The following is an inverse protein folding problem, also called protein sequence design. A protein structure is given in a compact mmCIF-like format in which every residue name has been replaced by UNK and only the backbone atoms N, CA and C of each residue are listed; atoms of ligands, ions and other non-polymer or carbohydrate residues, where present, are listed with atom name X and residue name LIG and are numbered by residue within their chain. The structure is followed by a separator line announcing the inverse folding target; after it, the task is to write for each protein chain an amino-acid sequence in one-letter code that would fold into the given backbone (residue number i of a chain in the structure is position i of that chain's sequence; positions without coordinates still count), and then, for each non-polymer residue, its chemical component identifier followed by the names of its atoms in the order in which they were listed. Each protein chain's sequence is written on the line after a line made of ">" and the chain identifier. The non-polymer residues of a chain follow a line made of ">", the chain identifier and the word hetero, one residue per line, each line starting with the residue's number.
data_IF_515551177763
#
_entry.id   IF_515551177763
#
_cell.length_a   1.000
_cell.length_b   1.000
_cell.length_c   1.000
_cell.angle_alpha   90.00
_cell.angle_beta   90.00
_cell.angle_gamma   90.00
#
_symmetry.space_group_name_H-M   'P 1'
#
loop_
_entity.id
_entity.type
_entity.pdbx_description
1 polymer ?
#
# COMPACT_ATOMS: atom_id res chain seq x y z
N UNK A 1 76.63 20.21 37.13
CA UNK A 1 76.35 19.64 35.70
C UNK A 1 75.07 19.01 35.93
N UNK A 2 73.97 19.23 35.97
CA UNK A 2 73.07 18.68 35.27
C UNK A 2 71.50 19.15 34.63
N UNK A 3 71.44 18.68 33.47
CA UNK A 3 69.77 19.37 32.47
C UNK A 3 68.99 18.53 33.11
N UNK A 4 67.61 19.07 33.18
CA UNK A 4 66.49 18.46 32.31
C UNK A 4 65.39 20.04 32.26
N UNK A 5 64.88 19.70 31.02
CA UNK A 5 64.48 19.56 30.04
C UNK A 5 62.84 19.67 30.63
N UNK A 6 62.34 20.62 29.36
CA UNK A 6 61.00 21.01 29.05
C UNK A 6 60.17 19.93 28.79
N UNK A 7 59.06 19.53 28.98
CA UNK A 7 58.00 18.96 28.24
C UNK A 7 56.67 19.27 28.30
N UNK A 8 56.81 20.43 27.24
CA UNK A 8 55.21 20.69 27.38
C UNK A 8 54.45 19.52 26.47
N UNK A 9 53.23 19.60 26.23
CA UNK A 9 52.19 19.05 25.11
C UNK A 9 51.54 17.67 26.27
N UNK A 10 50.54 18.02 26.45
CA UNK A 10 49.31 16.62 26.87
C UNK A 10 47.98 16.93 26.15
N UNK A 11 47.85 17.91 25.21
CA UNK A 11 47.00 18.66 25.22
C UNK A 11 46.06 18.10 23.62
N UNK A 12 47.09 17.34 22.57
CA UNK A 12 46.49 16.71 20.94
C UNK A 12 46.16 15.63 21.08
N UNK A 13 45.95 14.64 21.97
CA UNK A 13 46.17 13.64 22.14
C UNK A 13 44.24 12.70 22.39
N UNK A 14 44.11 14.26 23.55
CA UNK A 14 42.61 13.60 23.43
C UNK A 14 41.20 14.39 22.58
N UNK A 15 41.77 14.96 22.07
CA UNK A 15 40.71 15.48 20.71
C UNK A 15 40.46 14.26 19.20
N UNK A 16 41.64 13.66 19.25
CA UNK A 16 41.17 12.16 18.43
C UNK A 16 40.79 11.09 18.74
N UNK A 17 40.62 11.06 20.27
CA UNK A 17 39.98 9.89 21.08
C UNK A 17 38.36 10.13 20.92
N UNK A 18 38.27 10.96 21.29
CA UNK A 18 36.43 11.47 20.82
C UNK A 18 35.61 11.53 19.23
N UNK A 19 36.83 12.23 18.14
CA UNK A 19 36.33 11.96 17.03
C UNK A 19 36.29 10.58 16.22
N UNK A 20 36.69 9.18 17.40
CA UNK A 20 36.14 7.78 16.88
C UNK A 20 35.28 7.66 17.55
N UNK A 21 34.73 7.55 18.18
CA UNK A 21 33.81 7.31 19.26
C UNK A 21 32.41 7.98 18.18
N UNK A 22 32.71 8.96 17.84
CA UNK A 22 31.08 9.44 16.90
C UNK A 22 31.06 8.59 15.49
N UNK A 23 32.25 8.28 15.52
CA UNK A 23 31.70 7.10 14.11
C UNK A 23 30.94 5.88 14.57
N UNK A 24 30.94 5.30 15.98
CA UNK A 24 30.62 3.90 16.22
C UNK A 24 29.00 4.44 16.27
N UNK A 25 28.32 5.30 16.36
CA UNK A 25 27.08 5.19 16.37
C UNK A 25 26.12 5.44 15.25
N UNK A 26 26.08 4.51 14.20
CA UNK A 26 25.44 5.20 12.79
C UNK A 26 24.82 3.59 12.32
N UNK A 27 24.52 2.55 13.11
CA UNK A 27 24.22 1.35 13.00
C UNK A 27 22.98 0.59 13.58
N UNK A 28 22.28 1.81 13.91
CA UNK A 28 21.07 1.48 14.17
C UNK A 28 19.95 2.07 13.11
N UNK A 29 20.41 1.59 11.82
CA UNK A 29 18.54 1.56 11.26
C UNK A 29 17.96 0.48 11.82
N UNK A 30 17.08 0.91 12.92
CA UNK A 30 15.72 -0.07 12.93
C UNK A 30 15.51 -1.07 11.68
N UNK A 31 15.31 -1.94 11.53
CA UNK A 31 14.82 -3.08 10.65
C UNK A 31 13.52 -2.28 9.89
N UNK A 32 13.60 -1.73 8.75
CA UNK A 32 12.63 -1.54 8.30
C UNK A 32 11.45 -2.56 8.23
N UNK A 33 10.30 -1.97 8.90
CA UNK A 33 9.31 -2.88 8.97
C UNK A 33 8.65 -3.34 8.24
N UNK A 34 8.68 -4.68 8.12
CA UNK A 34 8.05 -5.16 6.89
C UNK A 34 6.73 -4.99 6.02
N UNK A 35 6.89 -4.05 5.49
CA UNK A 35 5.41 -3.10 4.51
C UNK A 35 4.86 -4.47 3.71
N UNK A 36 3.71 -4.94 4.34
CA UNK A 36 3.05 -6.29 3.95
C UNK A 36 3.22 -5.80 2.17
N UNK A 37 3.51 -6.80 1.63
CA UNK A 37 3.58 -6.73 0.02
C UNK A 37 1.82 -6.29 -0.91
N UNK A 38 2.42 -5.67 -1.44
CA UNK A 38 1.14 -4.53 -2.10
C UNK A 38 0.82 -5.88 -3.43
N UNK A 39 -0.87 -5.70 -3.32
CA UNK A 39 -1.02 -6.61 -4.65
C UNK A 39 -1.63 -5.30 -5.49
N UNK A 40 -1.55 -5.31 -6.71
CA UNK A 40 -2.33 -4.68 -7.69
C UNK A 40 -3.21 -5.49 -8.64
N UNK A 41 -4.21 -4.49 -8.51
CA UNK A 41 -5.70 -5.08 -8.34
C UNK A 41 -7.17 -4.48 -9.40
N UNK A 42 -6.89 -5.28 -10.31
CA UNK A 42 -7.88 -4.45 -11.64
C UNK A 42 -9.42 -5.09 -11.10
N UNK A 43 -9.58 -6.07 -10.19
CA UNK A 43 -10.73 -6.11 -9.58
C UNK A 43 -10.79 -6.22 -8.50
N UNK A 44 -11.71 -5.86 -7.24
CA UNK A 44 -11.82 -5.80 -6.23
C UNK A 44 -12.82 -5.62 -5.30
N UNK A 45 -13.37 -5.74 -4.19
CA UNK A 45 -14.41 -5.53 -3.32
C UNK A 45 -14.19 -5.36 -1.96
N UNK A 46 -14.88 -4.81 -1.39
CA UNK A 46 -14.70 -3.86 0.21
C UNK A 46 -13.07 -3.94 0.52
N UNK A 47 -12.77 -2.73 -0.32
CA UNK A 47 -11.66 -2.09 -0.12
C UNK A 47 -11.42 -1.00 1.34
N UNK A 48 -12.43 -0.64 1.91
CA UNK A 48 -12.47 -0.18 2.84
C UNK A 48 -12.69 -0.85 4.00
N UNK A 49 -12.47 -1.96 4.53
CA UNK A 49 -12.50 -3.22 5.21
C UNK A 49 -11.90 -3.90 5.10
N UNK A 50 -11.37 -4.59 6.47
CA UNK A 50 -10.72 -5.80 7.14
C UNK A 50 -10.76 -6.76 6.10
N UNK A 51 -11.58 -6.76 4.90
CA UNK A 51 -12.01 -8.27 4.24
C UNK A 51 -12.41 -7.86 2.53
N UNK A 52 -11.48 -6.69 2.10
CA UNK A 52 -11.38 -6.19 0.95
C UNK A 52 -10.85 -7.38 0.24
N UNK A 53 -11.29 -7.73 -0.70
CA UNK A 53 -10.71 -8.48 -1.66
C UNK A 53 -9.98 -7.97 -3.20
N UNK A 54 -8.97 -8.93 -3.50
CA UNK A 54 -8.10 -8.14 -4.83
C UNK A 54 -7.58 -9.75 -5.31
N UNK A 55 -8.57 -9.99 -6.87
CA UNK A 55 -8.50 -11.13 -7.98
C UNK A 55 -8.54 -12.63 -6.68
N UNK A 56 -9.98 -12.61 -5.78
CA UNK A 56 -10.21 -13.62 -5.03
C UNK A 56 -9.09 -13.97 -3.55
N UNK A 57 -7.99 -13.28 -3.88
CA UNK A 57 -7.34 -13.05 -2.19
C UNK A 57 -8.20 -12.30 -1.13
N UNK A 58 -8.18 -12.74 0.07
CA UNK A 58 -8.59 -11.56 1.31
C UNK A 58 -7.26 -10.68 1.86
N UNK A 59 -7.29 -9.53 1.51
CA UNK A 59 -6.55 -8.19 1.95
C UNK A 59 -6.84 -7.73 3.26
N UNK A 60 -6.62 -7.82 4.54
CA UNK A 60 -7.30 -7.69 5.94
C UNK A 60 -6.20 -6.34 6.34
N UNK A 61 -5.47 -5.51 5.48
CA UNK A 61 -4.98 -4.15 5.45
C UNK A 61 -5.93 -3.31 4.51
N UNK A 62 -7.41 -3.90 3.99
CA UNK A 62 -7.58 -3.11 3.07
C UNK A 62 -7.40 -2.86 1.55
N UNK A 63 -7.48 -1.85 0.64
CA UNK A 63 -7.32 -1.46 -0.62
C UNK A 63 -7.44 -0.02 -0.78
N UNK A 64 -6.13 1.03 -1.08
CA UNK A 64 -5.62 2.09 -1.21
C UNK A 64 -5.93 2.37 -2.70
N UNK A 65 -6.22 4.08 -2.89
CA UNK A 65 -5.88 4.92 -4.10
C UNK A 65 -3.94 4.62 -5.03
N UNK A 66 -4.29 4.47 -6.03
CA UNK A 66 -5.47 5.24 -6.81
C UNK A 66 -6.87 3.84 -6.96
N UNK A 67 -7.85 4.14 -7.17
CA UNK A 67 -9.03 3.19 -7.62
C UNK A 67 -9.48 3.39 -9.19
N UNK A 68 -10.15 2.56 -9.37
CA UNK A 68 -10.48 2.24 -11.10
C UNK A 68 -11.38 3.19 -11.13
N UNK A 69 -11.71 4.03 -12.19
CA UNK A 69 -12.12 4.99 -12.90
C UNK A 69 -13.69 4.41 -13.85
N UNK A 70 -14.52 4.13 -13.91
CA UNK A 70 -14.73 3.60 -15.31
C UNK A 70 -15.77 4.92 -16.11
N UNK A 71 -16.02 4.70 -16.71
CA UNK A 71 -16.61 5.86 -18.32
C UNK A 71 -18.37 4.58 -18.07
N UNK A 72 -19.22 5.67 -18.60
CA UNK A 72 -20.17 5.34 -19.51
C UNK A 72 -21.21 4.29 -18.30
N UNK A 73 -20.98 5.16 -16.82
CA UNK A 73 -21.75 4.38 -15.41
C UNK A 73 -22.96 4.99 -15.21
N UNK A 74 -24.14 3.88 -15.50
CA UNK A 74 -26.00 4.11 -14.96
C UNK A 74 -26.00 3.29 -13.70
N UNK A 75 -26.64 4.14 -12.75
CA UNK A 75 -26.76 3.19 -11.55
C UNK A 75 -27.50 2.25 -11.67
N UNK A 76 -27.11 1.14 -11.29
CA UNK A 76 -28.16 -0.15 -11.07
C UNK A 76 -30.08 -0.17 -10.72
N UNK A 77 -30.13 1.28 -9.96
CA UNK A 77 -31.28 1.36 -9.41
C UNK A 77 -32.57 2.04 -10.17
N UNK A 78 -33.45 1.66 -9.83
CA UNK A 78 -34.92 2.34 -10.95
C UNK A 78 -34.95 3.96 -11.50
N UNK A 79 -33.79 4.90 -11.43
CA UNK A 79 -33.66 5.70 -11.48
C UNK A 79 -32.75 6.01 -12.71
N UNK A 80 -33.65 6.36 -14.29
CA UNK A 80 -33.25 6.44 -15.76
C UNK A 80 -31.98 7.54 -15.36
N UNK A 81 -30.93 7.37 -15.18
CA UNK A 81 -30.12 8.61 -15.35
C UNK A 81 -29.14 8.81 -15.95
N UNK A 82 -28.86 9.89 -16.50
CA UNK A 82 -27.83 9.47 -17.61
C UNK A 82 -26.66 9.07 -17.11
N UNK A 83 -25.89 8.37 -18.17
CA UNK A 83 -24.34 7.82 -18.06
C UNK A 83 -23.25 8.68 -17.81
N UNK A 84 -22.81 8.64 -16.60
CA UNK A 84 -21.68 9.44 -15.97
C UNK A 84 -20.01 8.66 -15.86
N UNK A 85 -19.49 9.19 -15.38
CA UNK A 85 -18.17 8.51 -15.16
C UNK A 85 -17.85 8.92 -13.33
N UNK A 86 -17.57 7.39 -13.14
CA UNK A 86 -17.53 6.85 -11.18
C UNK A 86 -16.04 6.43 -10.96
N UNK A 87 -15.60 6.94 -10.22
CA UNK A 87 -14.93 5.87 -9.22
C UNK A 87 -15.29 5.10 -8.24
N UNK A 88 -14.66 4.42 -8.61
CA UNK A 88 -15.27 2.80 -7.96
C UNK A 88 -14.67 2.84 -6.56
N UNK A 89 -14.28 3.15 -5.75
CA UNK A 89 -13.52 3.25 -4.34
C UNK A 89 -14.05 2.30 -3.74
N UNK A 90 -15.43 1.32 -3.71
CA UNK A 90 -15.80 0.51 -2.88
C UNK A 90 -15.14 -0.75 -3.27
N UNK A 91 -15.45 -1.19 -4.87
CA UNK A 91 -14.82 -1.82 -5.38
C UNK A 91 -15.35 -2.28 -6.90
N UNK A 92 -14.95 -2.92 -7.27
CA UNK A 92 -14.62 -2.81 -9.27
C UNK A 92 -14.64 -4.12 -9.35
N UNK A 93 -15.53 -4.92 -10.68
CA UNK A 93 -15.24 -5.78 -10.93
C UNK A 93 -16.10 -5.86 -12.60
N UNK A 94 -15.71 -6.87 -13.43
CA UNK A 94 -16.45 -7.44 -14.68
C UNK A 94 -17.40 -8.05 -14.28
N UNK A 95 -18.20 -8.15 -14.94
CA UNK A 95 -19.74 -8.63 -14.94
C UNK A 95 -20.05 -9.14 -16.63
N UNK A 96 -19.25 -10.27 -17.17
CA UNK A 96 -19.26 -10.03 -18.84
C UNK A 96 -18.66 -8.96 -19.66
N UNK A 97 -19.36 -8.69 -20.81
CA UNK A 97 -18.85 -7.28 -21.28
C UNK A 97 -18.49 -5.94 -20.25
N UNK A 98 -19.63 -5.73 -19.18
CA UNK A 98 -19.84 -4.71 -18.53
C UNK A 98 -18.79 -4.81 -16.91
N UNK A 99 -18.80 -3.68 -16.64
CA UNK A 99 -18.30 -3.12 -15.54
C UNK A 99 -19.60 -3.32 -13.79
N UNK A 100 -19.30 -3.49 -13.43
CA UNK A 100 -19.75 -3.28 -11.78
C UNK A 100 -19.41 -2.61 -10.89
N UNK A 101 -19.00 -1.39 -10.66
CA UNK A 101 -18.46 0.00 -9.69
C UNK A 101 -19.73 0.24 -8.81
N UNK A 102 -18.71 0.06 -7.30
CA UNK A 102 -19.45 0.79 -6.36
C UNK A 102 -18.60 2.39 -5.84
N UNK A 103 -19.55 3.14 -5.91
CA UNK A 103 -18.74 4.06 -5.24
C UNK A 103 -18.52 4.37 -3.89
N UNK A 104 -18.04 5.71 -3.09
CA UNK A 104 -17.64 5.79 -1.97
C UNK A 104 -19.06 5.49 -0.92
N UNK A 105 -20.01 5.77 -1.39
CA UNK A 105 -21.23 6.13 -1.07
C UNK A 105 -22.41 4.67 -1.13
N UNK A 106 -21.35 3.67 -1.45
CA UNK A 106 -21.79 1.78 -1.87
C UNK A 106 -22.81 1.99 -2.04
N UNK A 107 -23.44 3.14 -3.31
CA UNK A 107 -23.85 2.81 -4.41
C UNK A 107 -23.51 1.74 -5.74
N UNK A 108 -23.86 1.16 -6.83
CA UNK A 108 -23.62 0.30 -7.65
C UNK A 108 -23.92 0.91 -9.09
N UNK A 109 -23.42 0.54 -9.51
CA UNK A 109 -23.22 0.91 -10.90
C UNK A 109 -22.73 0.12 -12.23
N UNK A 110 -23.79 -0.06 -13.35
CA UNK A 110 -23.13 -0.97 -14.48
C UNK A 110 -22.83 -0.03 -15.57
N UNK A 111 -21.15 -0.21 -15.77
CA UNK A 111 -20.40 0.98 -16.63
C UNK A 111 -20.04 0.06 -17.92
N UNK A 112 -20.58 0.57 -18.83
CA UNK A 112 -20.24 -0.08 -20.22
C UNK A 112 -18.61 0.46 -21.02
N UNK A 113 -18.05 1.67 -20.20
CA UNK A 113 -17.29 2.50 -20.84
C UNK A 113 -16.25 1.81 -20.69
N UNK A 114 -14.90 2.89 -20.99
CA UNK A 114 -13.54 2.15 -20.77
C UNK A 114 -13.20 2.34 -19.19
N UNK A 115 -12.36 1.70 -18.28
CA UNK A 115 -11.53 1.86 -17.43
C UNK A 115 -9.96 2.11 -17.52
N UNK A 116 -9.85 3.25 -16.03
CA UNK A 116 -8.69 3.63 -16.24
C UNK A 116 -8.48 3.38 -14.54
N UNK A 117 -6.80 3.37 -14.40
CA UNK A 117 -6.49 3.15 -12.54
C UNK A 117 -6.25 1.73 -12.39
N UNK A 118 -5.96 1.21 -10.92
CA UNK A 118 -6.10 0.39 -9.91
C UNK A 118 -6.10 0.64 -8.39
N UNK A 119 -6.34 -0.77 -7.99
CA UNK A 119 -6.56 -0.49 -6.72
C UNK A 119 -5.00 -1.46 -5.85
N UNK A 120 -4.37 -1.09 -5.13
CA UNK A 120 -3.25 -1.48 -4.52
C UNK A 120 -3.66 -1.82 -2.80
N UNK A 121 -3.76 -3.23 -2.54
CA UNK A 121 -4.56 -4.10 -1.42
C UNK A 121 -3.05 -4.64 -0.98
N UNK A 122 -2.97 -4.12 0.24
CA UNK A 122 -2.04 -4.78 1.13
C UNK A 122 -2.21 -6.01 2.35
N UNK A 123 -1.43 -6.60 2.45
CA UNK A 123 -1.49 -8.50 2.84
C UNK A 123 -2.45 -9.40 2.48
N UNK A 124 -2.69 -9.17 1.41
CA UNK A 124 -3.10 -9.79 0.60
C UNK A 124 -2.80 -11.12 1.04
N UNK A 125 -3.64 -11.97 1.27
CA UNK A 125 -3.55 -14.19 1.12
C UNK A 125 -4.43 -14.46 0.79
N UNK A 126 -3.82 -15.52 -0.56
CA UNK A 126 -4.53 -16.36 -1.31
C UNK A 126 -5.16 -17.79 -0.19
N UNK A 127 -6.34 -17.55 -0.58
CA UNK A 127 -6.96 -18.97 0.16
C UNK A 127 -6.88 -19.63 -0.63
N UNK A 128 -6.00 -20.29 -1.05
CA UNK A 128 -5.85 -21.66 -1.97
C UNK A 128 -7.21 -22.78 -0.91
N UNK A 129 -8.26 -22.80 -1.73
CA UNK A 129 -9.03 -23.65 -1.35
C UNK A 129 -8.33 -24.97 -1.39
N UNK A 130 -7.79 -25.44 -0.15
CA UNK A 130 -7.14 -26.59 0.28
C UNK A 130 -8.43 -27.57 0.24
N UNK A 131 -8.32 -28.54 -0.93
CA UNK A 131 -9.53 -29.28 -1.27
C UNK A 131 -9.27 -30.00 -0.54
N UNK A 132 -10.41 -30.13 -0.04
CA UNK A 132 -10.76 -31.64 0.82
C UNK A 132 -10.84 -32.75 0.35
N UNK A 133 -9.59 -33.18 -0.03
CA UNK A 133 -10.46 -34.71 -0.28
C UNK A 133 -10.75 -35.24 0.72
N UNK A 134 -12.08 -35.85 0.59
CA UNK A 134 -12.13 -36.97 1.17
C UNK A 134 -12.52 -38.20 0.15
#
# INVERSE_FOLDING_TARGET
>A
MMFTALKVVPSMFLILQTLLALLATSLNIGMAKDIPPASVCYSYSNSDNDRATCHGATCPDGCSWPFITAQNCVPTGPTSSKSTTQTCHIGYWKDGTDGICTNRLREMYRCSGKTTGVAFCTGCKNYTSKKRIN
#
